data_IF_274387779153
#
_entry.id   IF_274387779153
#
_cell.length_a   1.000
_cell.length_b   1.000
_cell.length_c   1.000
_cell.angle_alpha   90.00
_cell.angle_beta   90.00
_cell.angle_gamma   90.00
#
_symmetry.space_group_name_H-M   'P 1'
#
loop_
_entity.id
_entity.type
_entity.pdbx_description
1 polymer ?
#
# COMPACT_ATOMS: atom_id res chain seq x y z
N UNK A 1 -8.98 31.61 -7.30
CA UNK A 1 -8.32 30.94 -6.42
C UNK A 1 -9.29 29.29 -6.69
N UNK A 2 -8.88 28.48 -7.97
CA UNK A 2 -9.44 27.46 -7.99
C UNK A 2 -9.72 26.12 -6.78
N UNK A 3 -11.05 26.06 -6.46
CA UNK A 3 -11.69 25.32 -5.39
C UNK A 3 -10.77 24.25 -5.46
N UNK A 4 -9.98 23.83 -4.21
CA UNK A 4 -9.14 22.35 -4.48
C UNK A 4 -10.88 21.20 -3.94
N UNK A 5 -10.43 20.39 -4.81
CA UNK A 5 -11.83 19.17 -5.34
C UNK A 5 -11.55 18.60 -3.82
N UNK A 6 -12.82 18.55 -2.73
CA UNK A 6 -12.89 18.14 -1.41
C UNK A 6 -12.88 16.59 -1.65
N UNK A 7 -12.65 15.93 -2.39
CA UNK A 7 -13.35 14.12 -2.36
C UNK A 7 -11.68 13.41 -2.95
N UNK A 8 -11.23 12.59 -2.69
CA UNK A 8 -9.91 11.56 -3.08
C UNK A 8 -11.01 10.98 -4.52
N UNK A 9 -9.75 11.14 -5.82
CA UNK A 9 -10.76 10.73 -7.03
C UNK A 9 -11.02 9.27 -6.42
N UNK A 10 -12.43 9.27 -7.19
CA UNK A 10 -12.88 7.81 -7.13
C UNK A 10 -12.18 6.96 -8.85
N UNK A 11 -11.37 5.70 -8.26
CA UNK A 11 -10.94 4.98 -9.66
C UNK A 11 -12.06 3.79 -9.65
N UNK A 12 -13.07 3.83 -10.78
CA UNK A 12 -13.91 2.49 -10.78
C UNK A 12 -13.33 1.52 -11.21
N UNK A 13 -13.43 -0.08 -10.33
CA UNK A 13 -12.98 -0.85 -10.76
C UNK A 13 -12.72 -1.37 -12.46
N UNK A 14 -14.04 -0.69 -13.33
CA UNK A 14 -14.02 -0.63 -14.62
C UNK A 14 -12.48 0.43 -15.17
N UNK A 15 -12.05 1.10 -14.69
CA UNK A 15 -10.54 1.85 -15.26
C UNK A 15 -9.50 0.91 -14.71
N UNK A 16 -9.41 0.16 -13.76
CA UNK A 16 -8.18 -1.06 -13.46
C UNK A 16 -7.75 -1.19 -14.74
N UNK A 17 -8.56 -1.88 -15.88
CA UNK A 17 -8.04 -2.80 -16.75
C UNK A 17 -6.92 -1.39 -17.69
N UNK A 18 -7.30 -0.17 -17.20
CA UNK A 18 -6.55 0.64 -18.56
C UNK A 18 -5.73 1.26 -18.11
N UNK A 19 -5.63 1.09 -16.48
CA UNK A 19 -4.16 1.89 -15.71
C UNK A 19 -3.14 1.54 -16.19
N UNK A 20 -1.95 2.61 -16.65
CA UNK A 20 -0.37 2.23 -16.96
C UNK A 20 -0.24 1.59 -15.80
N UNK A 21 1.08 0.75 -15.67
CA UNK A 21 1.51 0.81 -14.74
C UNK A 21 2.71 1.44 -14.34
N UNK A 22 2.82 1.90 -12.80
CA UNK A 22 3.72 2.68 -12.33
C UNK A 22 5.14 2.92 -12.76
N UNK A 23 5.51 3.93 -12.67
CA UNK A 23 6.99 3.95 -13.57
C UNK A 23 7.81 4.84 -12.69
N UNK A 24 9.25 4.63 -12.56
CA UNK A 24 10.06 5.12 -12.16
C UNK A 24 10.03 6.81 -12.38
N UNK A 25 9.98 8.28 -11.97
CA UNK A 25 9.67 9.28 -12.16
C UNK A 25 10.90 10.47 -11.77
N UNK A 26 10.98 10.15 -10.41
CA UNK A 26 12.05 10.84 -9.16
C UNK A 26 13.18 9.86 -9.45
N UNK A 27 14.16 11.28 -10.20
CA UNK A 27 15.27 10.65 -10.22
C UNK A 27 16.61 11.39 -9.59
N UNK A 28 16.04 13.05 -9.46
CA UNK A 28 16.34 14.04 -8.74
C UNK A 28 16.10 14.96 -7.64
N UNK A 29 16.65 16.21 -7.02
CA UNK A 29 15.76 16.89 -6.46
C UNK A 29 15.23 17.63 -7.02
N UNK A 30 15.29 18.08 -8.53
CA UNK A 30 14.18 18.79 -9.12
C UNK A 30 12.74 18.14 -9.63
N UNK A 31 13.04 16.67 -9.45
CA UNK A 31 11.74 16.06 -9.99
C UNK A 31 11.09 15.80 -8.47
N UNK A 32 11.34 15.90 -7.86
CA UNK A 32 10.71 16.36 -5.84
C UNK A 32 9.93 17.23 -5.92
N UNK A 33 10.64 18.27 -6.58
CA UNK A 33 10.06 19.71 -6.81
C UNK A 33 8.71 20.00 -7.71
N UNK A 34 9.09 18.69 -8.66
CA UNK A 34 7.84 19.18 -10.16
C UNK A 34 6.95 17.83 -9.36
N UNK A 35 7.06 17.36 -8.40
CA UNK A 35 6.72 15.94 -8.19
C UNK A 35 4.87 17.12 -6.75
N UNK A 36 5.82 17.46 -6.42
CA UNK A 36 4.84 18.80 -5.57
C UNK A 36 3.69 19.35 -6.34
N UNK A 37 4.34 19.48 -7.61
CA UNK A 37 2.83 20.27 -8.10
C UNK A 37 1.93 19.30 -8.80
N UNK A 38 1.88 17.93 -8.77
CA UNK A 38 0.83 17.09 -9.54
C UNK A 38 0.05 16.76 -8.80
N UNK A 39 -1.61 16.48 -9.55
CA UNK A 39 -2.37 15.84 -8.91
C UNK A 39 -2.10 14.72 -8.28
N UNK A 40 -1.01 13.89 -8.02
CA UNK A 40 -0.93 12.53 -7.31
C UNK A 40 -0.73 13.33 -6.18
N UNK A 41 0.39 14.22 -6.04
CA UNK A 41 0.88 14.71 -4.78
C UNK A 41 -0.46 14.77 -3.73
N UNK A 42 -1.00 15.76 -4.35
CA UNK A 42 -2.22 16.66 -3.81
C UNK A 42 -3.13 15.04 -3.22
N UNK A 43 -3.36 13.94 -4.13
CA UNK A 43 -3.84 13.38 -3.93
C UNK A 43 -3.38 12.63 -2.47
N UNK A 44 -2.17 12.23 -2.40
CA UNK A 44 -1.73 11.77 -1.57
C UNK A 44 -1.68 12.68 -0.08
N UNK A 45 -1.21 13.69 -0.09
CA UNK A 45 -1.46 14.67 1.00
C UNK A 45 -2.98 14.54 1.35
N UNK A 46 -3.62 14.96 0.69
CA UNK A 46 -5.74 14.90 1.18
C UNK A 46 -5.57 13.49 1.68
N UNK A 47 -5.27 12.41 1.59
CA UNK A 47 -5.51 11.11 1.94
C UNK A 47 -4.71 11.14 3.29
N UNK A 48 -3.39 11.62 3.45
CA UNK A 48 -2.90 11.48 4.83
C UNK A 48 -3.34 12.33 5.95
N UNK A 49 -4.03 13.41 5.41
CA UNK A 49 -5.06 14.21 6.41
C UNK A 49 -5.93 13.70 7.20
N UNK A 50 -6.71 13.36 6.04
CA UNK A 50 -7.90 12.63 6.33
C UNK A 50 -8.24 11.31 7.07
N UNK A 51 -7.10 10.46 7.51
CA UNK A 51 -6.70 9.52 7.82
C UNK A 51 -5.56 9.76 9.07
N UNK A 52 -5.07 11.05 8.98
CA UNK A 52 -5.11 11.65 10.78
C UNK A 52 -6.47 12.21 11.47
N UNK A 53 -6.89 12.55 10.69
CA UNK A 53 -7.86 13.38 11.39
C UNK A 53 -9.44 11.91 11.43
N UNK A 54 -9.32 11.16 11.06
CA UNK A 54 -10.23 9.71 11.03
C UNK A 54 -10.10 9.02 12.53
N UNK A 55 -8.54 9.51 13.02
CA UNK A 55 -8.26 8.89 14.35
C UNK A 55 -7.98 9.13 15.55
N UNK A 56 -8.32 10.65 15.13
CA UNK A 56 -8.35 11.95 16.50
C UNK A 56 -9.35 11.32 17.43
N UNK A 57 -9.21 11.28 18.79
CA UNK A 57 -9.82 11.02 20.16
C UNK A 57 -10.04 9.24 20.25
N UNK A 58 -9.53 8.54 18.98
CA UNK A 58 -9.60 6.69 19.17
C UNK A 58 -8.32 6.32 19.87
N UNK A 59 -8.54 5.39 21.16
CA UNK A 59 -7.38 4.73 21.58
C UNK A 59 -7.41 3.18 21.11
N UNK A 60 -6.47 2.57 21.09
CA UNK A 60 -6.55 1.14 20.18
C UNK A 60 -6.25 0.28 22.27
N UNK A 61 -7.02 -1.11 22.21
CA UNK A 61 -7.86 -1.67 20.88
C UNK A 61 -9.36 -0.83 20.99
N UNK A 62 -9.53 -0.26 19.59
CA UNK A 62 -10.93 -0.36 19.66
C UNK A 62 -12.05 -0.82 19.89
N UNK A 63 -12.80 -0.06 20.65
CA UNK A 63 -14.16 -0.90 21.09
C UNK A 63 -14.96 -0.77 19.73
N UNK A 64 -15.25 -0.77 19.08
CA UNK A 64 -16.50 -0.61 18.21
C UNK A 64 -16.97 -1.82 17.82
N UNK A 65 -18.55 -1.81 17.25
CA UNK A 65 -19.30 -2.77 17.05
C UNK A 65 -19.66 -2.56 15.22
N UNK A 66 -19.18 -1.33 14.72
CA UNK A 66 -19.62 -0.90 13.58
C UNK A 66 -19.36 -1.85 12.68
N UNK A 67 -20.60 -1.49 11.40
CA UNK A 67 -21.10 -2.83 10.51
C UNK A 67 -20.46 -3.52 9.78
N UNK A 68 -19.68 -2.68 8.83
CA UNK A 68 -19.19 -2.68 7.15
C UNK A 68 -17.48 -2.63 7.61
N UNK A 69 -17.47 -4.29 7.78
CA UNK A 69 -15.71 -4.27 7.88
C UNK A 69 -15.32 -5.28 6.44
N UNK A 70 -15.82 -5.61 5.58
CA UNK A 70 -15.49 -6.45 4.86
C UNK A 70 -13.94 -5.88 3.99
N UNK A 71 -13.91 -4.54 3.53
CA UNK A 71 -12.67 -4.20 2.97
C UNK A 71 -11.69 -4.24 4.09
N UNK A 72 -11.77 -4.02 5.14
CA UNK A 72 -10.63 -3.91 6.12
C UNK A 72 -10.67 -5.49 6.11
N UNK A 73 -11.11 -6.14 6.46
CA UNK A 73 -11.04 -7.75 6.61
C UNK A 73 -10.05 -8.07 5.57
N UNK A 74 -10.73 -8.05 4.13
CA UNK A 74 -9.86 -8.24 3.00
C UNK A 74 -8.45 -7.78 3.30
N UNK A 75 -8.25 -6.70 3.39
CA UNK A 75 -6.79 -6.60 3.85
C UNK A 75 -5.83 -6.83 5.02
N UNK A 76 -6.89 -7.14 5.99
CA UNK A 76 -6.18 -8.17 7.64
C UNK A 76 -6.02 -9.42 6.89
N UNK A 77 -6.34 -10.27 6.34
CA UNK A 77 -6.70 -11.51 5.66
C UNK A 77 -5.28 -11.40 4.39
N UNK A 78 -5.38 -10.31 3.82
CA UNK A 78 -3.76 -10.29 2.64
C UNK A 78 -2.51 -10.27 3.76
N UNK A 79 -2.77 -9.13 4.34
CA UNK A 79 -1.31 -9.27 5.82
C UNK A 79 -1.55 -10.62 6.43
N UNK A 80 -1.93 -10.78 6.97
CA UNK A 80 -2.20 -12.68 7.71
C UNK A 80 -1.69 -13.57 7.08
N UNK A 81 -1.85 -13.97 5.45
CA UNK A 81 -1.69 -14.57 4.39
C UNK A 81 0.06 -14.51 4.37
N UNK A 82 0.27 -13.23 3.99
CA UNK A 82 1.96 -12.60 3.80
C UNK A 82 2.58 -13.18 5.15
N UNK A 83 2.25 -12.56 6.49
CA UNK A 83 2.68 -13.26 7.90
C UNK A 83 3.02 -14.94 8.00
N UNK A 84 1.83 -15.30 7.54
CA UNK A 84 2.10 -16.61 7.46
C UNK A 84 3.66 -17.03 7.01
N UNK A 85 3.74 -16.70 5.33
CA UNK A 85 4.59 -17.16 4.53
C UNK A 85 6.09 -17.02 4.95
N UNK A 86 6.53 -15.62 6.04
CA UNK A 86 7.12 -15.96 7.18
C UNK A 86 8.17 -16.97 7.67
N UNK A 87 6.66 -18.11 8.10
CA UNK A 87 7.18 -19.41 9.22
C UNK A 87 7.55 -20.24 7.75
N UNK A 88 7.10 -20.59 6.50
CA UNK A 88 7.13 -21.47 5.22
C UNK A 88 8.58 -20.67 4.41
N UNK A 89 8.94 -19.54 4.90
CA UNK A 89 10.45 -19.48 4.23
C UNK A 89 11.45 -19.02 5.27
N UNK A 90 11.60 -19.88 5.78
CA UNK A 90 12.47 -19.26 7.08
C UNK A 90 13.95 -19.35 7.01
N UNK A 91 14.66 -18.04 7.71
CA UNK A 91 15.82 -17.66 7.67
C UNK A 91 16.86 -18.22 6.80
N UNK A 92 18.14 -18.68 5.89
CA UNK A 92 18.97 -19.31 5.74
C UNK A 92 20.31 -19.03 6.33
N UNK A 93 20.54 -20.32 7.23
CA UNK A 93 21.24 -20.13 8.08
C UNK A 93 23.21 -20.18 7.42
N UNK A 94 22.94 -18.96 6.94
CA UNK A 94 24.46 -19.09 6.66
C UNK A 94 24.67 -17.27 6.74
N UNK A 95 26.06 -16.91 7.66
CA UNK A 95 27.32 -15.83 8.06
C UNK A 95 26.64 -14.34 6.85
N UNK A 96 25.59 -13.67 7.02
CA UNK A 96 25.24 -12.94 6.49
C UNK A 96 25.59 -11.94 7.39
N UNK A 97 25.94 -10.95 6.85
CA UNK A 97 26.36 -9.45 7.54
C UNK A 97 24.80 -8.32 7.07
N UNK A 98 24.19 -8.45 6.00
CA UNK A 98 23.37 -7.73 5.13
C UNK A 98 21.97 -8.57 5.37
N UNK A 99 20.72 -8.32 4.80
CA UNK A 99 19.37 -8.59 4.99
C UNK A 99 19.51 -10.30 4.18
N UNK A 100 18.80 -11.25 4.73
CA UNK A 100 19.28 -12.47 4.63
C UNK A 100 18.42 -12.94 3.46
N UNK A 101 18.65 -13.66 2.52
CA UNK A 101 18.53 -14.49 1.28
C UNK A 101 17.27 -14.78 0.86
N UNK A 102 16.82 -15.24 2.33
CA UNK A 102 15.40 -15.78 2.30
C UNK A 102 13.96 -14.79 1.90
N UNK A 103 14.90 -13.64 2.56
CA UNK A 103 13.94 -12.39 1.58
C UNK A 103 13.42 -12.37 0.07
N UNK A 104 14.45 -12.83 -0.73
CA UNK A 104 14.04 -13.22 -2.04
C UNK A 104 12.81 -13.74 -2.34
N UNK A 105 13.35 -15.30 -1.98
CA UNK A 105 12.14 -16.68 -1.90
C UNK A 105 11.19 -15.96 -1.11
N UNK A 106 11.16 -15.46 -0.02
CA UNK A 106 9.37 -14.52 0.18
C UNK A 106 9.30 -13.21 -1.08
N UNK A 107 9.87 -13.03 -1.70
CA UNK A 107 9.32 -11.46 -2.53
C UNK A 107 9.03 -12.22 -3.97
N UNK A 108 9.88 -13.13 -4.43
CA UNK A 108 9.58 -14.37 -5.60
C UNK A 108 7.97 -14.85 -5.26
N UNK A 109 7.53 -15.09 -4.29
CA UNK A 109 6.82 -15.84 -4.15
C UNK A 109 5.41 -14.80 -3.90
N UNK A 110 5.13 -13.58 -3.30
CA UNK A 110 4.49 -12.32 -3.50
C UNK A 110 4.20 -12.02 -4.99
N UNK A 111 5.52 -12.00 -5.70
CA UNK A 111 5.05 -11.63 -6.93
C UNK A 111 4.63 -12.66 -8.20
N UNK A 112 4.56 -13.92 -7.70
CA UNK A 112 3.98 -14.92 -8.17
C UNK A 112 2.33 -14.67 -8.33
N UNK A 113 2.21 -14.68 -7.13
CA UNK A 113 0.48 -14.21 -6.34
C UNK A 113 -0.11 -13.46 -6.77
N UNK A 114 0.90 -11.91 -6.64
CA UNK A 114 0.29 -10.35 -7.32
C UNK A 114 0.32 -10.30 -8.80
N UNK A 115 1.03 -10.84 -9.57
CA UNK A 115 1.06 -10.58 -10.70
C UNK A 115 0.69 -11.49 -11.95
N UNK A 116 0.00 -12.78 -11.28
CA UNK A 116 0.03 -13.93 -12.07
C UNK A 116 -1.17 -14.57 -11.16
N UNK A 117 -2.27 -13.91 -10.60
CA UNK A 117 -3.15 -14.98 -9.84
C UNK A 117 -3.54 -15.90 -10.70
N UNK A 118 -3.84 -17.35 -9.54
CA UNK A 118 -3.96 -18.01 -10.45
C UNK A 118 -5.82 -18.16 -10.32
N UNK A 119 -6.45 -18.19 -11.08
CA UNK A 119 -8.06 -18.21 -11.16
C UNK A 119 -8.47 -18.27 -10.04
#
# INVERSE_FOLDING_TARGET
MSALSSTLPHVPATALSKINLPTLKIRTDEDVTQWKLTSGYRAFIFFLRRLNESVVGYELPLQDDSTDREPIIKIMTLLDGLDSWIDDIPPQPTPQRFGNLAFRDYGARLEEVILYPKG
#
